data_IF_917906078188
#
_entry.id   IF_917906078188
#
_cell.length_a   1.000
_cell.length_b   1.000
_cell.length_c   1.000
_cell.angle_alpha   90.00
_cell.angle_beta   90.00
_cell.angle_gamma   90.00
#
_symmetry.space_group_name_H-M   'P 1'
#
loop_
_entity.id
_entity.type
_entity.pdbx_description
1 polymer ?
#
# COMPACT_ATOMS: atom_id res chain seq x y z
N UNK A 1 3.34 23.66 -0.20
CA UNK A 1 3.59 24.45 0.58
C UNK A 1 5.28 24.07 1.13
N UNK A 2 6.42 24.34 0.24
CA UNK A 2 7.41 23.39 0.51
C UNK A 2 8.21 24.39 1.48
N UNK A 3 8.52 23.55 2.48
CA UNK A 3 9.49 24.23 3.86
C UNK A 3 10.79 24.31 2.80
N UNK A 4 11.30 24.24 1.99
CA UNK A 4 12.70 24.32 1.23
C UNK A 4 12.78 25.26 0.26
N UNK A 5 13.02 26.46 0.59
CA UNK A 5 13.15 27.48 -0.42
C UNK A 5 13.35 27.22 -2.02
N UNK A 6 12.66 27.55 -2.99
CA UNK A 6 12.89 27.48 -4.34
C UNK A 6 12.60 25.53 -4.73
N UNK A 7 11.74 24.80 -3.90
CA UNK A 7 11.70 23.58 -4.44
C UNK A 7 10.47 23.50 -4.97
N UNK A 8 9.75 22.83 -5.87
CA UNK A 8 8.55 22.62 -6.80
C UNK A 8 8.91 20.95 -5.59
N UNK A 9 6.99 21.18 -5.25
CA UNK A 9 6.88 19.92 -4.57
C UNK A 9 6.59 18.65 -5.73
N UNK A 10 7.33 17.49 -5.94
CA UNK A 10 6.81 16.97 -7.07
C UNK A 10 6.12 15.80 -7.28
N UNK A 11 5.07 16.06 -6.18
CA UNK A 11 3.88 15.08 -5.37
C UNK A 11 2.36 16.12 -5.73
N UNK A 12 1.70 15.02 -6.19
CA UNK A 12 0.00 15.89 -6.00
C UNK A 12 -0.43 14.96 -4.57
N UNK A 13 -1.54 15.73 -4.55
CA UNK A 13 -2.26 14.66 -2.89
C UNK A 13 -3.72 14.95 -3.24
N UNK A 14 -4.19 14.02 -3.13
CA UNK A 14 -5.73 14.21 -3.37
C UNK A 14 -6.27 13.70 -2.14
N UNK A 15 -7.51 13.92 -2.24
CA UNK A 15 -8.85 13.62 -0.79
C UNK A 15 -9.16 12.31 -1.05
N UNK A 16 -9.21 11.41 -0.22
CA UNK A 16 -9.70 9.75 -0.40
C UNK A 16 -10.82 9.76 0.13
N UNK A 17 -11.64 10.48 0.98
CA UNK A 17 -12.89 11.21 1.63
C UNK A 17 -13.26 12.41 1.90
N UNK A 18 -15.15 12.34 2.03
CA UNK A 18 -15.23 13.72 1.44
C UNK A 18 -14.96 14.92 2.47
N UNK A 19 -14.84 14.65 3.84
CA UNK A 19 -13.53 15.78 5.18
C UNK A 19 -12.62 15.17 5.54
N UNK A 20 -11.91 16.05 4.62
CA UNK A 20 -10.01 16.07 5.58
C UNK A 20 -9.74 17.50 5.54
N UNK A 21 -9.26 18.01 7.06
CA UNK A 21 -8.92 18.91 7.34
C UNK A 21 -7.58 18.45 7.35
N UNK A 22 -6.75 19.93 6.28
CA UNK A 22 -5.50 20.12 6.34
C UNK A 22 -4.88 20.96 7.51
N UNK A 23 -3.75 21.15 8.18
CA UNK A 23 -3.04 21.68 8.73
C UNK A 23 -1.77 22.12 7.71
N UNK A 24 -0.92 23.47 7.40
CA UNK A 24 -0.54 24.21 6.85
C UNK A 24 0.31 25.01 7.53
N UNK A 25 1.67 24.76 7.20
CA UNK A 25 2.59 25.78 7.91
C UNK A 25 3.54 26.46 7.17
N UNK A 26 3.52 28.12 7.47
CA UNK A 26 4.41 28.62 6.30
C UNK A 26 6.04 28.28 6.23
N UNK A 27 6.76 28.75 5.63
CA UNK A 27 8.34 28.11 6.05
C UNK A 27 8.70 28.88 7.15
N UNK A 28 8.49 30.21 7.25
CA UNK A 28 9.03 31.13 8.64
C UNK A 28 8.86 30.52 9.76
N UNK A 29 7.23 30.33 10.22
CA UNK A 29 6.93 29.71 11.64
C UNK A 29 7.47 27.78 11.98
N UNK A 30 8.02 27.47 10.90
CA UNK A 30 8.19 26.39 10.93
C UNK A 30 9.98 26.76 11.17
N UNK A 31 10.77 27.12 10.33
CA UNK A 31 12.13 27.35 10.88
C UNK A 31 12.22 27.96 12.20
N UNK A 32 11.84 28.91 12.73
CA UNK A 32 11.07 29.49 14.06
C UNK A 32 10.90 27.97 15.26
N UNK A 33 9.98 27.35 14.92
CA UNK A 33 9.88 26.32 15.67
C UNK A 33 11.34 25.29 15.54
N UNK A 34 11.90 25.16 14.62
CA UNK A 34 12.99 24.23 14.29
C UNK A 34 13.83 24.92 15.12
N UNK A 35 14.13 25.96 15.21
CA UNK A 35 15.01 27.04 15.90
C UNK A 35 15.17 26.72 17.53
N UNK A 36 13.78 26.67 18.11
CA UNK A 36 13.17 26.85 19.13
C UNK A 36 13.16 25.16 20.06
N UNK A 37 12.97 24.14 18.80
CA UNK A 37 12.65 22.55 18.80
C UNK A 37 13.60 21.82 18.33
N UNK A 38 15.20 21.86 18.29
CA UNK A 38 16.13 21.17 17.63
C UNK A 38 15.81 19.64 17.18
N UNK A 39 14.83 19.25 18.09
CA UNK A 39 14.51 17.46 17.58
C UNK A 39 13.55 17.79 16.59
N UNK A 40 12.71 18.13 16.31
CA UNK A 40 12.02 18.45 14.85
C UNK A 40 13.17 18.30 13.58
N UNK A 41 14.11 18.67 13.34
CA UNK A 41 14.99 18.65 12.70
C UNK A 41 15.21 17.00 12.42
N UNK A 42 15.59 16.60 13.78
CA UNK A 42 15.75 14.84 13.72
C UNK A 42 15.01 14.49 13.25
N UNK A 43 13.47 14.68 13.59
CA UNK A 43 12.18 13.85 13.13
C UNK A 43 12.44 14.16 12.00
N UNK A 44 12.10 15.40 11.44
CA UNK A 44 12.05 15.62 10.14
C UNK A 44 12.77 14.95 9.09
N UNK A 45 14.45 14.76 9.68
CA UNK A 45 15.59 13.78 9.02
C UNK A 45 15.04 12.57 8.61
N UNK A 46 14.54 11.95 10.46
CA UNK A 46 13.96 10.57 10.16
C UNK A 46 13.05 10.39 9.11
N UNK A 47 12.30 11.33 8.88
CA UNK A 47 10.93 10.90 7.89
C UNK A 47 11.22 10.61 7.00
N UNK A 48 12.58 11.69 6.01
CA UNK A 48 12.94 11.51 5.34
C UNK A 48 14.19 10.49 4.60
N UNK A 49 14.79 9.82 5.56
CA UNK A 49 15.75 8.94 5.58
C UNK A 49 14.13 7.76 5.38
N UNK A 50 12.99 7.31 6.05
CA UNK A 50 12.30 6.59 6.04
C UNK A 50 11.57 6.63 4.37
N UNK A 51 11.64 7.97 4.11
CA UNK A 51 10.98 8.13 2.27
C UNK A 51 11.56 7.33 1.82
N UNK A 52 13.46 7.93 1.58
CA UNK A 52 14.35 7.39 0.79
C UNK A 52 14.23 5.66 0.90
N UNK A 53 14.45 5.00 2.21
CA UNK A 53 14.06 3.54 2.26
C UNK A 53 13.33 3.13 1.49
N UNK A 54 12.14 3.47 1.81
CA UNK A 54 10.86 3.13 0.69
C UNK A 54 11.37 3.06 -0.57
N UNK A 55 11.91 4.20 -1.29
CA UNK A 55 11.92 4.23 -2.88
C UNK A 55 13.32 3.41 -3.24
N UNK A 56 14.02 3.43 -1.96
CA UNK A 56 14.97 2.11 -2.53
C UNK A 56 14.27 0.98 -2.56
N UNK A 57 13.60 0.53 -1.34
CA UNK A 57 12.35 -0.70 -1.44
C UNK A 57 11.92 -1.09 -2.76
N UNK A 58 11.16 0.29 -3.23
CA UNK A 58 10.35 0.15 -4.49
C UNK A 58 11.12 0.24 -5.72
N UNK A 59 12.07 0.84 -6.05
CA UNK A 59 13.53 0.31 -6.66
C UNK A 59 14.12 -0.91 -6.58
N UNK A 60 13.89 -1.92 -5.70
CA UNK A 60 14.52 -2.90 -5.52
C UNK A 60 13.29 -4.12 -6.23
N UNK A 61 12.25 -3.64 -5.79
CA UNK A 61 11.15 -4.41 -5.58
C UNK A 61 10.75 -4.52 -7.55
N UNK A 62 10.97 -3.38 -8.44
CA UNK A 62 10.44 -3.02 -9.47
C UNK A 62 11.90 -4.01 -10.33
N UNK A 63 12.83 -3.71 -10.01
CA UNK A 63 13.99 -4.96 -10.57
C UNK A 63 14.19 -6.15 -10.31
N UNK A 64 13.39 -6.73 -9.58
CA UNK A 64 13.28 -7.95 -9.02
C UNK A 64 12.25 -9.08 -8.98
N UNK A 65 11.18 -8.18 -8.56
CA UNK A 65 10.04 -9.23 -8.26
C UNK A 65 8.59 -8.89 -9.26
N UNK A 66 8.08 -9.71 -9.53
CA UNK A 66 7.04 -9.60 -10.25
C UNK A 66 6.37 -9.09 -10.14
N UNK A 67 5.36 -8.69 -11.07
CA UNK A 67 3.90 -7.48 -10.93
C UNK A 67 2.91 -7.79 -9.76
N UNK A 68 2.83 -9.17 -10.10
CA UNK A 68 1.43 -10.19 -9.39
C UNK A 68 2.39 -9.83 -7.84
N UNK A 69 3.73 -9.92 -7.41
CA UNK A 69 4.52 -10.63 -6.18
C UNK A 69 4.32 -8.80 -5.36
N UNK A 70 4.83 -7.37 -6.13
CA UNK A 70 4.61 -6.15 -5.69
C UNK A 70 2.92 -6.25 -5.73
N UNK A 71 1.99 -6.19 -6.09
CA UNK A 71 0.19 -6.28 -6.14
C UNK A 71 0.16 -6.81 -4.71
N UNK A 72 0.39 -8.26 -4.25
CA UNK A 72 0.27 -8.93 -3.04
C UNK A 72 0.86 -8.34 -1.93
N UNK A 73 2.36 -8.00 -1.82
CA UNK A 73 2.67 -7.09 -0.88
C UNK A 73 2.06 -5.79 -0.75
N UNK A 74 1.91 -5.07 -1.48
CA UNK A 74 0.73 -3.78 -1.40
C UNK A 74 -0.32 -3.84 -0.32
N UNK A 75 -1.35 -5.46 -0.77
CA UNK A 75 -2.00 -5.75 -0.34
C UNK A 75 -1.78 -5.92 1.19
N UNK A 76 -0.85 -7.19 1.47
CA UNK A 76 -0.50 -7.85 2.81
C UNK A 76 0.01 -6.33 3.51
N UNK A 77 0.46 -5.46 3.11
CA UNK A 77 1.09 -3.99 4.22
C UNK A 77 -0.54 -3.46 4.41
N UNK A 78 -1.22 -3.08 3.39
CA UNK A 78 -2.50 -2.64 3.92
C UNK A 78 -3.36 -3.34 4.51
N UNK A 79 -3.70 -4.67 4.24
CA UNK A 79 -4.56 -5.12 5.54
C UNK A 79 -4.06 -5.45 6.63
N UNK A 80 -2.55 -5.35 6.80
CA UNK A 80 -1.78 -4.80 7.99
C UNK A 80 -2.14 -3.85 8.97
N UNK A 81 -2.26 -2.28 7.79
CA UNK A 81 -2.12 -1.30 8.28
C UNK A 81 -3.90 -0.64 8.63
N UNK A 82 -4.89 -1.21 7.81
CA UNK A 82 -6.12 -0.42 7.65
C UNK A 82 -6.80 -1.92 8.01
N UNK A 83 -6.91 -2.83 8.00
CA UNK A 83 -7.47 -3.94 7.77
C UNK A 83 -8.88 -4.03 8.79
N UNK A 84 -9.77 -4.40 8.89
CA UNK A 84 -11.36 -4.64 9.84
C UNK A 84 -11.83 -5.93 9.22
N UNK A 85 -12.51 -6.53 10.22
CA UNK A 85 -13.07 -7.98 9.85
C UNK A 85 -14.27 -7.70 8.91
N UNK A 86 -14.71 -8.77 7.99
CA UNK A 86 -15.43 -8.12 6.93
C UNK A 86 -16.68 -9.09 7.50
N UNK A 87 -17.94 -9.07 7.34
CA UNK A 87 -19.05 -9.79 7.78
C UNK A 87 -19.40 -11.06 7.02
N UNK A 88 -18.96 -11.08 5.70
CA UNK A 88 -18.45 -12.29 5.16
C UNK A 88 -17.37 -13.29 5.14
N UNK A 89 -16.26 -13.08 6.40
CA UNK A 89 -15.27 -13.73 6.56
C UNK A 89 -14.15 -13.02 5.72
N UNK A 90 -13.39 -12.90 6.57
CA UNK A 90 -12.03 -12.08 5.80
C UNK A 90 -11.53 -10.61 6.42
N UNK A 91 -10.82 -9.66 5.50
CA UNK A 91 -9.98 -8.64 5.90
C UNK A 91 -10.30 -7.72 4.61
N UNK A 92 -11.37 -6.57 5.18
CA UNK A 92 -11.78 -5.77 4.47
C UNK A 92 -10.45 -4.51 4.68
N UNK A 93 -10.04 -4.31 3.54
CA UNK A 93 -9.11 -2.61 3.53
C UNK A 93 -9.78 -1.51 4.18
N UNK A 94 -9.65 -0.90 4.91
CA UNK A 94 -10.60 -0.28 5.54
C UNK A 94 -10.90 1.36 4.76
N UNK A 95 -9.80 1.33 3.62
CA UNK A 95 -9.61 2.78 3.21
C UNK A 95 -10.22 2.60 1.45
N UNK A 96 -10.90 3.76 1.08
CA UNK A 96 -11.24 3.45 -0.42
C UNK A 96 -9.89 3.21 -1.19
N UNK A 97 -10.41 2.15 -1.51
CA UNK A 97 -8.81 1.56 -2.35
C UNK A 97 -9.25 1.11 -4.28
N UNK A 98 -8.70 2.17 -5.08
CA UNK A 98 -9.10 1.94 -6.12
C UNK A 98 -7.96 0.81 -6.85
N UNK A 99 -8.59 0.58 -8.20
CA UNK A 99 -7.07 -0.02 -9.13
C UNK A 99 -6.26 0.27 -9.40
N UNK A 100 -6.96 1.79 -9.56
CA UNK A 100 -5.48 2.75 -9.88
C UNK A 100 -4.85 3.16 -8.99
N UNK A 101 -5.23 3.62 -7.56
CA UNK A 101 -4.54 3.86 -6.38
C UNK A 101 -3.27 2.84 -6.25
N UNK A 102 -4.20 1.29 -6.61
CA UNK A 102 -2.85 0.04 -6.78
C UNK A 102 -1.93 0.29 -7.60
N UNK A 103 -2.11 0.59 -9.24
CA UNK A 103 -1.22 0.63 -10.13
C UNK A 103 -0.14 1.72 -9.51
N UNK A 104 -0.45 2.83 -8.91
CA UNK A 104 0.24 4.27 -8.93
C UNK A 104 1.37 3.43 -7.78
N UNK A 105 0.33 2.85 -6.60
CA UNK A 105 1.31 2.14 -5.31
C UNK A 105 2.28 0.79 -5.98
N UNK A 106 2.21 0.17 -7.07
CA UNK A 106 3.33 -0.93 -7.34
C UNK A 106 3.69 -0.82 -8.56
N UNK A 107 3.67 0.64 -9.27
CA UNK A 107 4.52 0.98 -10.46
C UNK A 107 3.90 0.21 -11.34
N UNK A 108 2.92 0.09 -11.89
CA UNK A 108 1.93 -0.91 -13.00
C UNK A 108 1.57 0.23 -13.59
N UNK A 109 0.44 -0.52 -14.55
CA UNK A 109 -0.45 -0.33 -15.19
C UNK A 109 -1.95 -0.59 -14.37
N UNK A 110 -3.20 0.26 -14.83
CA UNK A 110 -4.68 -0.33 -14.07
C UNK A 110 -4.83 -1.52 -14.94
N UNK A 111 -4.50 -2.13 -16.13
CA UNK A 111 -5.28 -3.17 -16.49
C UNK A 111 -4.14 -4.27 -16.04
N UNK A 112 -3.21 -4.48 -15.68
CA UNK A 112 -2.18 -5.20 -14.89
C UNK A 112 -2.50 -5.83 -13.46
N UNK A 113 -3.02 -4.48 -12.75
CA UNK A 113 -3.73 -4.64 -11.37
C UNK A 113 -5.44 -5.10 -11.64
N UNK A 114 -5.97 -4.94 -12.70
CA UNK A 114 -7.24 -5.27 -12.71
C UNK A 114 -7.66 -6.53 -13.50
N UNK A 115 -6.25 -6.95 -13.95
CA UNK A 115 -6.10 -8.56 -14.60
C UNK A 115 -5.64 -9.60 -12.99
N UNK A 116 -4.82 -9.09 -12.83
CA UNK A 116 -4.36 -9.70 -11.58
C UNK A 116 -5.36 -10.12 -10.51
N UNK A 117 -5.63 -8.82 -10.08
CA UNK A 117 -6.90 -9.03 -9.13
C UNK A 117 -8.08 -9.67 -9.21
N UNK A 118 -8.85 -10.03 -10.84
CA UNK A 118 -9.56 -10.60 -11.23
C UNK A 118 -9.10 -12.16 -11.30
N UNK A 119 -7.92 -12.34 -11.63
CA UNK A 119 -7.11 -13.80 -11.35
C UNK A 119 -7.60 -14.28 -10.13
N UNK A 120 -7.48 -13.11 -8.91
CA UNK A 120 -6.95 -13.97 -7.51
C UNK A 120 -8.43 -14.36 -7.09
N UNK A 121 -9.70 -12.91 -7.42
CA UNK A 121 -11.01 -13.34 -7.09
C UNK A 121 -11.42 -14.72 -7.72
N UNK A 122 -10.75 -14.94 -8.79
CA UNK A 122 -11.42 -16.50 -9.14
C UNK A 122 -10.84 -17.29 -8.85
N UNK A 123 -10.05 -17.62 -7.86
CA UNK A 123 -8.79 -18.07 -7.28
C UNK A 123 -9.58 -18.52 -5.51
N UNK A 124 -11.13 -17.20 -5.55
CA UNK A 124 -10.93 -17.16 -4.01
C UNK A 124 -9.95 -16.54 -3.27
N UNK A 125 -9.19 -15.90 -3.35
CA UNK A 125 -8.28 -15.23 -2.92
C UNK A 125 -8.35 -13.59 -1.89
N UNK A 126 -8.76 -13.01 -3.08
CA UNK A 126 -9.26 -11.51 -2.57
C UNK A 126 -10.70 -11.97 -3.71
N UNK A 127 -12.09 -10.39 -3.26
CA UNK A 127 -13.17 -9.85 -3.29
C UNK A 127 -12.72 -8.66 -3.73
N UNK A 128 -12.64 -8.44 -5.41
CA UNK A 128 -12.60 -6.67 -6.04
C UNK A 128 -14.17 -6.42 -5.56
N UNK A 129 -14.66 -4.73 -4.93
CA UNK A 129 -15.79 -3.71 -6.05
C UNK A 129 -15.54 -2.74 -6.07
N UNK A 130 -16.09 -1.41 -6.44
CA UNK A 130 -15.91 0.16 -6.49
C UNK A 130 -15.30 0.20 -5.64
N UNK A 131 -13.93 0.67 -5.58
CA UNK A 131 -12.98 1.12 -4.41
C UNK A 131 -12.98 0.63 -2.80
N UNK A 132 -13.01 -0.99 -3.64
CA UNK A 132 -13.09 -1.65 -2.25
C UNK A 132 -12.25 -3.14 -1.94
N UNK A 133 -11.53 -3.23 -1.68
CA UNK A 133 -10.81 -4.63 -1.90
C UNK A 133 -10.91 -5.65 -0.25
N UNK A 134 -11.25 -7.03 -0.30
CA UNK A 134 -11.80 -7.93 0.74
C UNK A 134 -10.64 -8.81 0.57
N UNK A 135 -10.00 -9.18 1.30
CA UNK A 135 -8.70 -10.04 1.19
C UNK A 135 -9.50 -11.43 2.36
N UNK A 136 -9.90 -12.38 1.39
CA UNK A 136 -10.55 -13.19 1.41
C UNK A 136 -9.47 -14.55 2.22
N UNK A 137 -8.34 -14.96 1.62
CA UNK A 137 -7.71 -15.61 1.98
C UNK A 137 -6.01 -14.71 2.44
N UNK A 138 -5.82 -14.59 3.52
CA UNK A 138 -4.35 -13.70 3.75
C UNK A 138 -3.31 -14.63 3.70
N UNK A 139 -3.38 -16.09 4.20
CA UNK A 139 -2.39 -16.85 3.66
C UNK A 139 -2.09 -17.24 2.50
N UNK A 140 -2.90 -17.11 1.57
CA UNK A 140 -2.73 -17.41 0.32
C UNK A 140 -1.93 -15.99 -0.29
N UNK A 141 -2.66 -14.71 -0.25
CA UNK A 141 -2.25 -13.61 -0.66
C UNK A 141 -0.56 -13.60 0.05
N UNK A 142 -0.26 -13.96 0.95
CA UNK A 142 1.04 -13.87 1.76
C UNK A 142 2.06 -14.74 0.85
N UNK A 143 1.56 -16.02 0.72
CA UNK A 143 2.34 -17.17 0.01
C UNK A 143 2.99 -15.92 -2.00
N UNK A 144 2.06 -15.70 -2.34
CA UNK A 144 2.35 -15.01 -3.52
C UNK A 144 2.80 -13.23 -3.36
N UNK A 145 2.88 -13.07 -2.14
CA UNK A 145 3.77 -11.74 -2.52
C UNK A 145 5.57 -12.92 -1.68
N UNK A 146 5.65 -13.57 -1.40
CA UNK A 146 6.38 -14.14 -1.07
C UNK A 146 7.61 -14.92 -2.03
N UNK A 147 6.56 -14.98 -3.42
CA UNK A 147 6.93 -15.80 -4.05
C UNK A 147 6.96 -17.12 -4.18
N UNK A 148 6.55 -17.63 -2.69
CA UNK A 148 6.25 -19.24 -2.42
C UNK A 148 5.58 -20.16 -3.15
N UNK A 149 5.23 -21.26 -3.98
CA UNK A 149 3.84 -21.82 -4.66
C UNK A 149 2.80 -22.38 -3.59
N UNK A 150 1.82 -22.02 -3.80
CA UNK A 150 0.79 -22.09 -2.95
C UNK A 150 0.91 -23.81 -2.60
N UNK A 151 0.65 -24.30 -1.24
CA UNK A 151 1.05 -25.42 -0.75
C UNK A 151 -0.06 -26.47 -1.54
N UNK A 152 -0.10 -27.44 -2.39
CA UNK A 152 -1.62 -27.74 -2.78
C UNK A 152 -2.13 -28.17 -1.58
N UNK A 153 -3.53 -28.17 -1.64
CA UNK A 153 -4.68 -28.84 -0.25
C UNK A 153 -4.47 -29.80 -0.29
N UNK A 154 -3.85 -30.14 0.81
CA UNK A 154 -4.59 -31.67 0.88
C UNK A 154 -5.66 -32.36 1.10
N UNK A 155 -5.72 -33.29 -0.05
CA UNK A 155 -7.47 -33.72 -0.46
C UNK A 155 -6.76 -34.96 0.16
N UNK A 156 -7.63 -34.89 1.15
CA UNK A 156 -8.07 -36.39 1.52
C UNK A 156 -7.82 -37.47 1.47
N UNK A 157 -7.45 -38.74 1.83
CA UNK A 157 -7.46 -39.91 0.73
C UNK A 157 -8.82 -40.41 0.64
N UNK A 158 -9.38 -40.65 -0.33
CA UNK A 158 -10.50 -41.47 -0.38
C UNK A 158 -10.59 -42.69 0.71
N UNK A 159 -12.24 -43.34 1.52
CA UNK A 159 -11.95 -44.13 2.51
C UNK A 159 -11.83 -45.31 1.80
N UNK A 160 -11.04 -46.37 2.15
CA UNK A 160 -11.53 -47.31 1.55
C UNK A 160 -12.47 -48.01 2.09
#
# INVERSE_FOLDING_TARGET
>A
MAAIPNAEYPLTAQCLSPSVTVLAWGSAPLTALIEHYPILAVRAMQMVTGRFVQLQNLYRELATLRVEQRIARALVRLTRQAGTPDQTGGTLIGIPLSRQHLADMTGTTLYTVSRTLSAWEQRGIVTSGRERVIVRNLEGLTALADDVPPRPSQAEPPPC
#
